data_IF_925712177605
#
_entry.id   IF_925712177605
#
_cell.length_a   1.000
_cell.length_b   1.000
_cell.length_c   1.000
_cell.angle_alpha   90.00
_cell.angle_beta   90.00
_cell.angle_gamma   90.00
#
_symmetry.space_group_name_H-M   'P 1'
#
loop_
_entity.id
_entity.type
_entity.pdbx_description
1 polymer ?
#
# COMPACT_ATOMS: atom_id res chain seq x y z
N UNK A 1 5.61 14.00 11.97
CA UNK A 1 5.08 13.31 11.87
C UNK A 1 3.63 13.76 12.75
N UNK A 2 2.44 13.49 11.89
CA UNK A 2 1.11 13.71 12.21
C UNK A 2 -0.18 12.86 11.51
N UNK A 3 -0.81 13.26 12.69
CA UNK A 3 -1.76 11.57 12.11
C UNK A 3 -3.45 12.74 12.02
N UNK A 4 -3.89 12.01 11.19
CA UNK A 4 -5.26 12.29 10.72
C UNK A 4 -5.65 11.31 11.50
N UNK A 5 -7.03 11.43 12.09
CA UNK A 5 -7.82 10.95 12.64
C UNK A 5 -8.66 10.30 11.64
N UNK A 6 -9.65 8.77 11.67
CA UNK A 6 -10.73 7.86 11.05
C UNK A 6 -11.87 8.33 10.94
N UNK A 7 -12.78 7.80 10.27
CA UNK A 7 -14.10 7.83 10.11
C UNK A 7 -14.43 6.31 11.04
N UNK A 8 -15.12 7.09 11.65
CA UNK A 8 -15.81 6.01 12.75
C UNK A 8 -16.49 4.31 11.99
N UNK A 9 -16.93 4.42 10.93
CA UNK A 9 -18.04 3.68 10.00
C UNK A 9 -16.44 3.14 9.50
N UNK A 10 -15.61 3.16 8.61
CA UNK A 10 -14.66 2.57 7.69
C UNK A 10 -13.79 2.38 8.70
N UNK A 11 -12.95 2.78 9.25
CA UNK A 11 -12.05 2.96 10.26
C UNK A 11 -10.82 3.25 9.24
N UNK A 12 -11.10 4.12 8.26
CA UNK A 12 -10.00 4.84 7.20
C UNK A 12 -10.06 6.07 7.50
N UNK A 13 -8.83 6.63 7.19
CA UNK A 13 -8.71 8.33 6.94
C UNK A 13 -9.32 8.86 6.97
N UNK A 14 -9.96 9.82 7.52
CA UNK A 14 -10.93 10.47 7.14
C UNK A 14 -10.62 11.77 6.27
N UNK A 15 -11.09 11.67 5.13
CA UNK A 15 -10.62 12.86 4.60
C UNK A 15 -11.16 14.15 4.29
N UNK A 16 -11.93 14.40 4.98
CA UNK A 16 -12.43 15.82 5.72
C UNK A 16 -11.67 16.48 6.74
N UNK A 17 -11.02 15.22 7.70
CA UNK A 17 -10.14 15.53 8.41
C UNK A 17 -8.80 16.22 8.01
N UNK A 18 -8.15 15.27 6.52
CA UNK A 18 -7.44 15.37 6.29
C UNK A 18 -7.08 16.90 5.44
N UNK A 19 -8.58 17.47 4.69
CA UNK A 19 -8.64 18.49 4.19
C UNK A 19 -8.68 19.46 5.06
N UNK A 20 -8.96 19.73 6.01
CA UNK A 20 -8.72 21.03 7.24
C UNK A 20 -7.44 20.79 7.94
N UNK A 21 -6.80 19.46 8.33
CA UNK A 21 -5.36 19.80 8.77
C UNK A 21 -4.61 20.26 7.33
N UNK A 22 -4.88 19.97 6.16
CA UNK A 22 -3.95 20.62 5.38
C UNK A 22 -4.41 22.00 5.12
N UNK A 23 -5.46 22.52 5.21
CA UNK A 23 -6.08 23.84 5.47
C UNK A 23 -5.28 25.01 5.90
N UNK A 24 -5.07 24.14 7.63
CA UNK A 24 -4.38 24.67 8.90
C UNK A 24 -2.91 24.97 8.86
N UNK A 25 -2.08 23.41 8.12
CA UNK A 25 -1.04 23.59 7.41
C UNK A 25 -0.04 24.84 6.69
N UNK A 26 -1.05 25.02 5.11
CA UNK A 26 -0.78 25.68 4.34
C UNK A 26 -0.81 27.15 5.46
N UNK A 27 -1.60 27.61 6.06
CA UNK A 27 -1.48 29.14 6.61
C UNK A 27 -0.40 29.12 7.39
N UNK A 28 -0.17 28.13 7.96
CA UNK A 28 1.68 28.09 8.82
C UNK A 28 2.64 27.71 7.83
N UNK A 29 2.82 27.64 6.34
CA UNK A 29 3.80 27.25 5.49
C UNK A 29 4.18 25.55 5.80
N UNK A 30 3.21 25.05 6.39
CA UNK A 30 4.30 23.31 7.24
C UNK A 30 2.62 22.39 6.24
N UNK A 31 2.85 22.66 5.14
CA UNK A 31 2.42 21.32 4.45
C UNK A 31 2.97 20.26 4.35
N UNK A 32 1.99 18.61 4.30
CA UNK A 32 3.15 17.69 4.75
C UNK A 32 3.92 17.30 3.00
N UNK A 33 4.73 16.46 2.60
CA UNK A 33 5.75 16.02 1.85
C UNK A 33 4.94 15.31 1.23
N UNK A 34 4.50 14.12 2.08
CA UNK A 34 4.17 12.74 2.03
C UNK A 34 2.47 12.44 2.84
N UNK A 35 1.61 12.13 2.43
CA UNK A 35 0.46 11.30 3.61
C UNK A 35 0.59 10.28 3.15
N UNK A 36 0.08 9.23 3.60
CA UNK A 36 0.16 7.51 3.73
C UNK A 36 -1.12 6.88 4.43
N UNK A 37 -2.08 7.03 2.91
CA UNK A 37 -3.74 6.24 3.49
C UNK A 37 -3.17 4.72 3.86
N UNK A 38 -3.88 4.70 4.98
CA UNK A 38 -3.72 2.93 4.66
C UNK A 38 -5.01 2.10 4.80
N UNK A 39 -4.85 1.27 3.67
CA UNK A 39 -6.42 0.58 3.64
C UNK A 39 -6.25 -0.54 4.34
N UNK A 40 -7.01 -0.10 5.58
CA UNK A 40 -7.02 -1.56 6.91
C UNK A 40 -8.02 -2.10 6.57
N UNK A 41 -7.64 -3.13 7.53
CA UNK A 41 -8.88 -4.46 6.75
C UNK A 41 -8.95 -4.84 5.58
N UNK A 42 -8.40 -4.28 4.89
CA UNK A 42 -8.46 -5.00 3.02
C UNK A 42 -9.64 -3.96 2.32
N UNK A 43 -10.11 -2.66 3.34
CA UNK A 43 -10.89 -2.06 2.28
C UNK A 43 -9.75 -0.69 1.70
N UNK A 44 -9.68 -0.38 0.56
CA UNK A 44 -9.76 0.98 0.11
C UNK A 44 -9.78 2.36 0.76
N UNK A 45 -8.99 3.37 1.08
CA UNK A 45 -9.31 5.12 1.04
C UNK A 45 -10.23 5.05 0.15
N UNK A 46 -10.59 6.15 0.54
CA UNK A 46 -11.10 7.39 -0.98
C UNK A 46 -10.09 7.74 -1.54
N UNK A 47 -9.55 6.92 -2.30
CA UNK A 47 -8.19 7.54 -2.96
C UNK A 47 -8.45 8.40 -4.06
N UNK A 48 -9.44 8.39 -4.84
CA UNK A 48 -9.79 9.63 -5.81
C UNK A 48 -9.59 11.39 -5.02
N UNK A 49 -10.61 11.43 -3.82
CA UNK A 49 -10.11 12.26 -2.68
C UNK A 49 -9.18 12.62 -2.45
N UNK A 50 -8.54 11.85 -2.25
CA UNK A 50 -7.30 11.70 -1.43
C UNK A 50 -6.28 12.42 -2.61
N UNK A 51 -6.06 11.65 -3.67
CA UNK A 51 -5.38 12.51 -4.80
C UNK A 51 -5.86 13.49 -5.13
N UNK A 52 -6.51 14.35 -5.41
CA UNK A 52 -7.89 15.72 -5.67
C UNK A 52 -6.99 16.39 -4.46
N UNK A 53 -6.69 15.95 -3.43
CA UNK A 53 -6.11 16.84 -2.43
C UNK A 53 -4.89 16.88 -2.60
N UNK A 54 -3.68 15.87 -2.94
CA UNK A 54 -2.63 15.87 -3.36
C UNK A 54 -2.25 16.54 -4.23
N UNK A 55 -3.23 16.81 -5.52
CA UNK A 55 -3.12 17.39 -6.51
C UNK A 55 -3.13 19.44 -6.18
N UNK A 56 -4.35 19.57 -5.38
CA UNK A 56 -4.30 20.94 -4.60
C UNK A 56 -2.98 21.35 -3.62
N UNK A 57 -2.75 20.82 -3.25
CA UNK A 57 -2.25 20.98 -1.92
C UNK A 57 -0.24 20.66 -2.07
N UNK A 58 0.42 19.62 -3.35
CA UNK A 58 1.51 19.48 -3.72
C UNK A 58 1.97 18.64 -2.38
N UNK A 59 1.21 17.50 -1.93
CA UNK A 59 1.90 16.56 -1.32
C UNK A 59 1.98 14.63 -2.44
N UNK A 60 2.79 13.90 -2.20
CA UNK A 60 3.03 12.42 -2.79
C UNK A 60 1.89 11.88 -1.74
N UNK A 61 1.74 10.44 -2.54
CA UNK A 61 1.01 9.66 -1.54
C UNK A 61 1.46 8.23 -1.76
N UNK A 62 1.55 7.40 -0.69
CA UNK A 62 2.08 6.48 -0.37
C UNK A 62 1.13 5.38 0.62
N UNK A 63 0.50 4.51 -0.66
CA UNK A 63 -0.69 3.53 -0.19
C UNK A 63 0.30 2.45 0.88
N UNK A 64 -0.22 3.09 1.71
CA UNK A 64 -0.48 1.23 2.76
C UNK A 64 -0.95 0.41 2.59
N UNK A 65 -0.76 -0.29 1.99
CA UNK A 65 -2.03 -1.61 0.77
C UNK A 65 -1.90 -3.33 1.80
N UNK A 66 -0.59 -3.21 3.08
CA UNK A 66 -0.46 -4.47 3.43
C UNK A 66 -1.56 -5.29 3.93
N UNK A 67 -2.88 -4.45 4.24
CA UNK A 67 -4.14 -5.62 4.32
C UNK A 67 -4.92 -5.82 2.67
N UNK A 68 -4.26 -5.37 1.75
CA UNK A 68 -5.10 -4.67 0.78
C UNK A 68 -4.91 -5.36 -0.15
N UNK A 69 -4.31 -6.67 -0.61
CA UNK A 69 -3.77 -7.37 -2.06
C UNK A 69 -4.76 -8.18 -2.08
N UNK A 70 -5.87 -7.93 -3.36
CA UNK A 70 -6.47 -8.35 -4.20
C UNK A 70 -7.69 -8.07 -3.69
N UNK A 71 -7.50 -6.30 -3.18
CA UNK A 71 -8.64 -5.40 -3.11
C UNK A 71 -9.00 -4.69 -4.72
N UNK A 72 -10.14 -4.13 -4.76
CA UNK A 72 -10.21 -3.02 -5.56
C UNK A 72 -10.97 -1.88 -5.20
N UNK A 73 -10.78 -0.80 -5.88
CA UNK A 73 -11.51 0.72 -5.56
C UNK A 73 -11.68 1.28 -7.05
N UNK A 74 -12.97 1.80 -7.09
CA UNK A 74 -13.31 1.88 -8.79
C UNK A 74 -13.23 1.16 -9.83
N UNK A 75 -13.24 -0.82 -9.31
CA UNK A 75 -13.34 -1.72 -9.94
C UNK A 75 -11.65 -1.86 -11.00
N UNK A 76 -10.79 -0.82 -10.07
CA UNK A 76 -9.42 -1.34 -10.42
C UNK A 76 -8.35 -1.69 -9.22
N UNK A 77 -7.23 -2.53 -9.57
CA UNK A 77 -6.94 -3.08 -8.03
C UNK A 77 -6.37 -2.42 -7.69
N UNK A 78 -6.20 -2.36 -6.21
CA UNK A 78 -5.48 -1.80 -5.14
C UNK A 78 -4.27 -2.04 -5.72
N UNK A 79 -2.86 -1.07 -5.88
CA UNK A 79 -1.61 -1.29 -6.40
C UNK A 79 -1.40 -0.70 -8.26
N UNK A 80 -1.93 -0.44 -8.48
CA UNK A 80 -2.45 -0.10 -9.94
C UNK A 80 -1.75 1.37 -9.70
N UNK A 81 -1.83 2.31 -8.76
CA UNK A 81 -0.76 3.39 -8.84
C UNK A 81 -1.86 4.53 -9.81
N UNK A 82 -3.20 4.32 -9.78
CA UNK A 82 -3.96 5.04 -10.46
C UNK A 82 -3.70 6.47 -9.74
N UNK A 83 -3.77 6.13 -8.21
CA UNK A 83 -4.14 7.15 -7.72
C UNK A 83 -2.77 7.79 -6.53
N UNK A 84 -2.10 7.39 -6.34
CA UNK A 84 -0.92 7.75 -5.72
C UNK A 84 0.23 7.01 -5.73
N UNK A 85 1.16 7.57 -5.58
CA UNK A 85 2.88 7.66 -6.65
C UNK A 85 3.81 6.33 -5.80
N UNK A 86 3.50 5.52 -5.07
CA UNK A 86 3.52 4.04 -4.30
C UNK A 86 2.68 3.28 -3.81
N UNK A 87 2.48 2.43 -3.92
CA UNK A 87 1.99 1.47 -3.50
C UNK A 87 2.78 0.43 -2.41
N UNK A 88 2.48 -0.01 -1.42
CA UNK A 88 3.42 -0.75 -0.34
C UNK A 88 2.80 -1.70 0.15
N UNK A 89 2.70 -3.70 -0.41
CA UNK A 89 2.10 -5.04 0.39
C UNK A 89 2.95 -5.35 0.95
N UNK A 90 2.40 -6.23 1.92
CA UNK A 90 3.37 -6.96 2.93
C UNK A 90 2.93 -8.52 2.77
N UNK A 91 4.16 -8.97 2.70
CA UNK A 91 3.85 -10.91 2.77
C UNK A 91 4.13 -11.64 4.02
N UNK A 92 3.92 -10.93 4.96
CA UNK A 92 3.90 -11.40 5.74
C UNK A 92 3.08 -12.69 6.22
N UNK A 93 3.92 -13.97 7.24
CA UNK A 93 2.56 -14.86 7.14
C UNK A 93 1.46 -14.96 7.85
N UNK A 94 0.98 -14.21 8.55
CA UNK A 94 -0.54 -13.33 8.86
C UNK A 94 -1.48 -12.82 7.82
N UNK A 95 -0.98 -12.32 6.76
CA UNK A 95 -1.34 -11.50 5.35
C UNK A 95 -2.07 -12.66 4.52
N UNK A 96 -2.88 -11.74 3.62
CA UNK A 96 -4.41 -12.35 2.58
C UNK A 96 -3.00 -13.88 1.96
N UNK A 97 -1.94 -13.03 1.90
CA UNK A 97 -0.76 -14.42 1.00
C UNK A 97 0.41 -14.02 1.29
N UNK A 98 1.29 -14.78 1.31
CA UNK A 98 2.68 -14.96 2.21
C UNK A 98 4.01 -15.42 1.20
N UNK A 99 4.69 -14.50 1.62
CA UNK A 99 5.99 -15.44 1.29
C UNK A 99 7.06 -15.54 2.02
N UNK A 100 6.01 -15.90 3.44
CA UNK A 100 7.14 -16.22 4.88
C UNK A 100 7.19 -14.96 5.60
N UNK A 101 8.53 -14.05 4.58
CA UNK A 101 8.84 -12.38 4.96
C UNK A 101 9.10 -12.23 3.63
N UNK A 102 8.51 -10.93 3.53
CA UNK A 102 8.49 -9.93 2.16
C UNK A 102 7.36 -8.52 1.85
N UNK A 103 7.89 -7.81 1.12
CA UNK A 103 6.93 -7.00 0.65
C UNK A 103 7.04 -6.58 -0.54
N UNK A 104 6.24 -5.76 -1.16
CA UNK A 104 6.70 -5.26 -2.89
C UNK A 104 6.42 -3.76 -2.56
N UNK A 105 6.98 -2.95 -3.10
CA UNK A 105 6.18 -1.27 -3.26
C UNK A 105 6.28 -1.42 -5.35
N UNK A 106 5.58 -1.19 -5.39
CA UNK A 106 4.50 -0.54 -6.71
C UNK A 106 5.00 0.57 -7.21
N UNK A 107 4.75 1.06 -8.63
CA UNK A 107 4.93 2.61 -8.56
C UNK A 107 4.93 2.73 -9.97
N UNK A 108 4.09 3.95 -10.97
CA UNK A 108 4.24 3.78 -12.55
C UNK A 108 5.02 4.76 -12.68
N UNK A 109 6.18 5.60 -12.18
CA UNK A 109 6.84 6.58 -12.11
C UNK A 109 8.76 5.91 -12.27
N UNK A 110 9.19 5.63 -13.17
CA UNK A 110 10.49 4.86 -13.59
C UNK A 110 11.45 5.75 -13.07
N UNK A 111 11.20 6.85 -12.37
CA UNK A 111 12.45 7.28 -11.69
C UNK A 111 12.24 6.69 -10.13
N UNK A 112 11.22 6.48 -9.67
CA UNK A 112 11.30 5.84 -8.02
C UNK A 112 11.13 4.18 -8.37
N UNK A 113 11.05 3.61 -9.64
CA UNK A 113 10.92 2.44 -9.69
C UNK A 113 12.97 2.34 -9.58
N UNK A 114 13.33 2.98 -9.99
CA UNK A 114 15.08 2.80 -10.33
C UNK A 114 15.60 3.03 -8.75
N UNK A 115 14.90 4.13 -8.18
CA UNK A 115 15.75 4.91 -7.06
C UNK A 115 15.37 3.40 -5.67
N UNK A 116 13.84 3.07 -5.81
CA UNK A 116 13.75 1.79 -4.98
C UNK A 116 14.35 0.15 -5.10
N UNK A 117 14.71 0.00 -6.87
CA UNK A 117 15.54 -0.76 -7.26
C UNK A 117 16.90 -0.91 -6.46
N UNK A 118 17.89 0.20 -6.76
CA UNK A 118 19.05 0.82 -6.50
C UNK A 118 19.36 0.38 -5.10
N UNK A 119 17.90 1.04 -4.04
CA UNK A 119 18.79 1.15 -3.16
C UNK A 119 17.80 -0.12 -1.91
N UNK A 120 17.49 -0.62 -2.53
CA UNK A 120 16.72 -2.05 -1.72
C UNK A 120 18.20 -3.26 -1.78
N UNK A 121 19.12 -3.25 -3.14
CA UNK A 121 20.82 -3.61 -3.10
C UNK A 121 21.42 -2.88 -2.84
N UNK A 122 21.94 -2.44 -1.41
CA UNK A 122 23.07 -1.53 -1.18
C UNK A 122 23.22 -0.06 -2.27
N UNK A 123 22.27 0.20 -2.97
CA UNK A 123 22.79 1.27 -3.53
C UNK A 123 23.46 0.90 -4.71
N UNK A 124 24.35 -0.35 -5.24
CA UNK A 124 24.47 -0.43 -6.28
C UNK A 124 23.91 0.02 -7.43
N UNK A 125 24.81 -0.13 -8.76
CA UNK A 125 24.48 -0.11 -9.68
C UNK A 125 25.50 -1.18 -10.28
N UNK A 126 25.08 -1.80 -11.55
CA UNK A 126 26.16 -2.58 -12.65
C UNK A 126 25.96 -1.91 -14.14
N UNK A 127 25.04 -0.87 -14.28
CA UNK A 127 25.02 -0.76 -15.80
C UNK A 127 25.77 1.27 -15.34
N UNK A 128 26.67 0.28 -16.75
CA UNK A 128 28.09 1.27 -16.99
C UNK A 128 27.29 2.77 -17.07
N UNK A 129 25.99 2.79 -17.90
CA UNK A 129 25.73 4.36 -18.41
C UNK A 129 25.49 5.11 -16.82
N UNK A 130 25.05 4.59 -15.84
CA UNK A 130 25.01 5.10 -14.28
C UNK A 130 26.13 5.53 -13.72
N UNK A 131 27.30 4.44 -13.95
CA UNK A 131 28.87 5.01 -12.68
C UNK A 131 29.48 5.85 -13.30
N UNK A 132 29.54 6.70 -12.42
CA UNK A 132 31.31 7.22 -12.99
C UNK A 132 32.49 7.16 -12.73
N UNK A 133 32.78 7.69 -14.42
CA UNK A 133 33.94 7.03 -14.75
C UNK A 133 33.73 5.51 -15.60
N UNK A 134 34.83 4.61 -15.60
CA UNK A 134 35.24 3.62 -16.20
C UNK A 134 34.46 2.68 -15.77
N UNK A 135 34.18 1.66 -16.57
CA UNK A 135 33.98 0.42 -15.95
C UNK A 135 35.53 -0.83 -15.75
N UNK A 136 35.73 -1.36 -14.94
CA UNK A 136 36.94 -2.41 -14.96
C UNK A 136 36.83 -3.52 -15.27
N UNK A 137 35.50 -4.28 -16.27
CA UNK A 137 35.25 -4.90 -16.32
C UNK A 137 34.02 -5.70 -15.87
N UNK A 138 33.28 -6.21 -16.58
CA UNK A 138 32.02 -7.24 -16.42
C UNK A 138 31.63 -7.80 -14.68
N UNK A 139 32.46 -7.68 -14.10
CA UNK A 139 32.72 -7.62 -12.64
C UNK A 139 32.21 -6.92 -11.92
N UNK A 140 32.63 -5.52 -11.93
CA UNK A 140 32.84 -4.30 -11.76
C UNK A 140 31.17 -3.39 -11.29
N UNK A 141 31.01 -3.29 -10.25
CA UNK A 141 29.85 -2.38 -9.73
C UNK A 141 30.35 -1.41 -9.05
N UNK A 142 29.52 -0.16 -8.58
CA UNK A 142 29.09 1.30 -7.81
C UNK A 142 28.53 1.14 -6.89
N UNK A 143 28.79 1.43 -5.80
CA UNK A 143 27.77 2.06 -4.89
C UNK A 143 27.55 3.51 -5.11
N UNK A 144 26.55 3.63 -5.60
CA UNK A 144 26.38 5.54 -5.56
C UNK A 144 25.71 6.16 -4.60
N UNK A 145 24.42 5.26 -3.93
CA UNK A 145 23.89 5.36 -2.83
C UNK A 145 24.19 4.64 -1.68
N UNK A 146 23.68 5.30 -0.10
CA UNK A 146 23.76 4.35 1.26
C UNK A 146 22.37 4.02 0.94
N UNK A 147 22.56 2.50 0.52
CA UNK A 147 21.34 1.52 0.07
C UNK A 147 20.90 0.34 1.49
N UNK A 148 20.05 -0.45 1.27
CA UNK A 148 19.58 -1.34 2.28
C UNK A 148 19.90 -2.80 1.99
N UNK A 149 19.86 -3.73 2.54
CA UNK A 149 20.02 -5.59 1.93
C UNK A 149 18.34 -5.77 2.30
N UNK A 150 17.25 -5.37 1.11
CA UNK A 150 16.37 -5.48 1.31
C UNK A 150 15.49 -6.68 0.33
N UNK A 151 16.22 -7.17 -0.53
CA UNK A 151 15.85 -8.03 -1.45
C UNK A 151 15.42 -9.50 -0.75
N UNK A 152 14.27 -9.70 -1.48
CA UNK A 152 13.53 -10.80 -1.15
C UNK A 152 14.71 -11.72 -1.77
N UNK A 153 14.68 -13.22 -1.12
CA UNK A 153 15.23 -14.41 -1.70
C UNK A 153 14.29 -15.32 -2.69
N UNK A 154 14.95 -16.09 -3.67
CA UNK A 154 14.17 -16.63 -4.83
C UNK A 154 13.33 -17.75 -3.94
N UNK A 155 13.63 -18.31 -2.82
CA UNK A 155 12.57 -18.98 -2.17
C UNK A 155 11.32 -18.24 -1.63
N UNK A 156 11.53 -17.31 -1.23
CA UNK A 156 10.00 -16.44 -0.62
C UNK A 156 9.36 -15.77 -1.81
N UNK A 157 10.29 -15.58 -3.02
CA UNK A 157 9.76 -15.31 -4.38
C UNK A 157 9.17 -16.36 -5.09
N UNK A 158 9.66 -17.46 -5.37
CA UNK A 158 8.97 -18.92 -5.58
C UNK A 158 7.11 -19.35 -4.74
N UNK A 159 7.76 -19.01 -3.19
CA UNK A 159 6.47 -19.45 -2.62
C UNK A 159 5.34 -18.06 -2.68
N UNK A 160 5.81 -16.97 -2.77
CA UNK A 160 4.96 -15.86 -3.16
C UNK A 160 4.20 -15.73 -4.29
N UNK A 161 5.06 -16.18 -5.31
CA UNK A 161 4.51 -16.38 -6.64
C UNK A 161 3.05 -17.34 -7.02
N UNK A 162 3.31 -18.81 -5.97
CA UNK A 162 2.36 -20.02 -6.23
C UNK A 162 1.55 -19.54 -4.90
N UNK A 163 1.45 -18.36 -3.72
CA UNK A 163 0.29 -17.88 -3.48
C UNK A 163 -0.26 -16.95 -4.35
N UNK A 164 0.23 -16.26 -5.41
CA UNK A 164 -0.62 -15.35 -5.88
C UNK A 164 -1.41 -16.23 -6.94
N UNK A 165 -1.44 -17.29 -7.31
CA UNK A 165 -2.17 -17.78 -8.51
C UNK A 165 -3.27 -18.31 -7.72
N UNK A 166 -3.65 -18.17 -6.44
CA UNK A 166 -4.58 -18.90 -5.53
C UNK A 166 -5.07 -17.47 -5.31
N UNK A 167 -4.57 -16.28 -4.99
CA UNK A 167 -5.14 -15.50 -4.48
C UNK A 167 -6.68 -14.82 -4.65
N UNK A 168 -7.10 -14.71 -5.84
CA UNK A 168 -8.74 -14.86 -5.80
C UNK A 168 -9.26 -15.67 -5.38
N UNK A 169 -9.10 -16.91 -5.25
CA UNK A 169 -10.26 -18.02 -4.89
C UNK A 169 -9.82 -17.55 -2.92
N UNK A 170 -8.69 -17.10 -2.40
CA UNK A 170 -8.41 -16.46 -0.97
C UNK A 170 -9.58 -15.41 -0.66
N UNK A 171 -9.48 -14.33 -1.67
CA UNK A 171 -10.50 -13.41 -1.23
C UNK A 171 -12.01 -13.59 -1.43
N UNK A 172 -12.43 -14.21 -2.41
CA UNK A 172 -13.82 -14.91 -2.55
C UNK A 172 -13.94 -15.82 -1.41
N UNK A 173 -13.14 -16.60 -0.97
CA UNK A 173 -13.58 -17.42 0.81
C UNK A 173 -13.33 -15.97 1.82
N UNK A 174 -12.57 -15.67 1.82
CA UNK A 174 -12.84 -14.81 2.60
C UNK A 174 -13.77 -13.64 2.61
N UNK A 175 -14.58 -13.08 2.08
CA UNK A 175 -15.66 -12.39 1.52
C UNK A 175 -17.03 -13.13 1.43
N UNK A 176 -17.03 -14.30 1.48
CA UNK A 176 -18.01 -14.93 1.79
C UNK A 176 -18.34 -15.65 3.34
N UNK A 177 -16.91 -15.43 3.76
CA UNK A 177 -17.00 -15.89 5.61
C UNK A 177 -17.47 -14.37 6.13
N UNK A 178 -17.26 -13.05 5.29
CA UNK A 178 -17.16 -11.72 5.89
C UNK A 178 -19.28 -11.81 5.80
N UNK A 179 -19.66 -12.24 5.02
CA UNK A 179 -21.28 -12.38 4.48
C UNK A 179 -21.71 -13.38 5.79
N UNK A 180 -21.42 -14.45 6.17
CA UNK A 180 -21.57 -15.16 7.27
C UNK A 180 -21.23 -14.48 8.14
N UNK A 181 -20.81 -13.83 8.62
CA UNK A 181 -20.71 -13.04 9.66
C UNK A 181 -21.71 -11.48 9.95
N UNK A 182 -21.96 -10.91 8.81
CA UNK A 182 -22.59 -10.01 8.59
C UNK A 182 -24.42 -10.73 8.95
N UNK A 183 -24.69 -11.67 8.66
CA UNK A 183 -25.75 -12.16 9.19
C UNK A 183 -25.61 -12.79 10.44
N UNK A 184 -24.72 -13.79 11.21
CA UNK A 184 -24.84 -14.49 12.15
C UNK A 184 -24.86 -13.11 13.47
N UNK A 185 -23.52 -12.00 13.31
CA UNK A 185 -23.65 -11.00 14.00
C UNK A 185 -24.78 -9.99 14.31
N UNK A 186 -25.85 -9.99 13.31
CA UNK A 186 -26.78 -8.72 13.01
C UNK A 186 -27.74 -8.72 14.41
N UNK A 187 -28.04 -9.34 15.18
CA UNK A 187 -28.45 -9.52 16.14
C UNK A 187 -27.97 -8.84 17.31
N UNK A 188 -27.15 -9.26 17.42
CA UNK A 188 -25.95 -8.54 18.71
C UNK A 188 -25.66 -6.70 18.83
N UNK A 189 -25.60 -6.26 20.06
CA UNK A 189 -25.49 -4.74 19.94
C UNK A 189 -24.11 -4.34 18.99
N UNK A 190 -23.47 -4.61 18.24
CA UNK A 190 -22.14 -4.13 17.59
C UNK A 190 -22.40 -3.85 16.43
N UNK A 191 -20.97 -3.23 16.13
CA UNK A 191 -21.52 -2.27 14.56
C UNK A 191 -20.04 -3.36 13.61
N UNK A 192 -20.93 -4.19 12.71
CA UNK A 192 -20.24 -4.35 11.95
C UNK A 192 -19.56 -3.87 10.97
N UNK A 193 -18.51 -3.97 10.18
CA UNK A 193 -17.49 -3.43 9.15
C UNK A 193 -18.34 -3.07 8.21
N UNK A 194 -18.64 -1.40 7.93
CA UNK A 194 -18.98 -0.50 6.30
C UNK A 194 -18.29 -0.97 5.68
N UNK A 195 -18.81 -1.32 4.53
CA UNK A 195 -18.44 -1.47 3.10
C UNK A 195 -18.72 -0.50 2.38
N UNK A 196 -17.99 0.31 1.55
CA UNK A 196 -18.29 1.54 0.51
C UNK A 196 -18.59 0.94 -0.73
N UNK A 197 -19.74 1.26 -1.58
CA UNK A 197 -20.02 0.60 -2.54
C UNK A 197 -18.98 0.59 -3.78
N UNK A 198 -18.32 1.47 -3.92
CA UNK A 198 -16.69 1.60 -4.99
C UNK A 198 -15.53 0.71 -4.50
N UNK A 199 -15.69 0.11 -3.72
CA UNK A 199 -14.51 -0.74 -3.12
C UNK A 199 -15.51 -2.09 -2.85
N UNK A 200 -14.17 -3.12 -3.36
CA UNK A 200 -14.10 -4.76 -3.39
C UNK A 200 -13.18 -4.80 -2.46
N UNK A 201 -13.49 -5.01 -1.42
CA UNK A 201 -12.38 -5.46 0.15
C UNK A 201 -12.27 -6.54 -0.20
N UNK A 202 -10.84 -7.46 0.49
CA UNK A 202 -10.08 -8.05 0.51
C UNK A 202 -10.31 -8.93 1.65
N UNK A 203 -11.22 -8.45 2.85
CA UNK A 203 -11.66 -8.60 4.19
C UNK A 203 -10.25 -9.45 4.51
N UNK A 204 -8.63 -8.53 4.75
CA UNK A 204 -7.87 -9.07 5.46
C UNK A 204 -8.45 -9.43 6.80
N UNK A 205 -9.21 -8.77 7.47
CA UNK A 205 -9.60 -8.70 8.86
C UNK A 205 -10.96 -8.24 8.83
N UNK A 206 -12.16 -8.51 9.57
CA UNK A 206 -13.31 -8.15 10.32
C UNK A 206 -14.01 -7.89 11.33
N UNK A 207 -13.59 -6.38 11.30
CA UNK A 207 -13.42 -5.75 12.24
C UNK A 207 -14.95 -5.36 13.10
N UNK A 208 -15.18 -5.80 14.13
CA UNK A 208 -16.43 -5.24 14.86
C UNK A 208 -15.58 -3.97 15.88
N UNK A 209 -17.03 -3.34 16.03
CA UNK A 209 -16.99 -2.14 16.83
C UNK A 209 -18.13 -2.60 18.17
N UNK A 210 -17.74 -2.25 19.53
CA UNK A 210 -18.98 -2.69 20.59
C UNK A 210 -18.52 -1.46 21.80
#
# INVERSE_FOLDING_TARGET
VDFVDIELSTALIDVKKLEVKLIAAKKIGKLPKIVIPVHLAGQSCDMNSIHRLSKQYGFSIIEDASHAIGSKYLGKPVGSCLYSDITVFSFHPIKIITSVEGGMALTNNDEYANIMERLRSHGITRDPNKMKGHSDGSWYYQQLDLGFNYRMSDVHAALGINQMIRLEQFVEKRRALAVNYDTLLESLPIQIPFQREECYSAFHLYIVRV
#
